data_IF_769309655523
#
_entry.id   IF_769309655523
#
_cell.length_a   1.000
_cell.length_b   1.000
_cell.length_c   1.000
_cell.angle_alpha   90.00
_cell.angle_beta   90.00
_cell.angle_gamma   90.00
#
_symmetry.space_group_name_H-M   'P 1'
#
loop_
_entity.id
_entity.type
_entity.pdbx_description
1 polymer ?
#
# COMPACT_ATOMS: atom_id res chain seq x y z
N UNK A 1 11.40 5.27 17.35
CA UNK A 1 11.60 4.81 15.87
C UNK A 1 13.35 3.78 15.86
N UNK A 2 12.91 2.75 15.00
CA UNK A 2 13.21 1.23 14.89
C UNK A 2 14.88 1.79 14.64
N UNK A 3 15.88 1.15 14.82
CA UNK A 3 17.45 1.45 14.17
C UNK A 3 17.36 0.19 12.71
N UNK A 4 18.52 0.10 11.85
CA UNK A 4 18.54 -0.31 11.09
C UNK A 4 18.97 -1.62 11.49
N UNK A 5 19.65 -2.08 12.37
CA UNK A 5 20.13 -2.92 12.75
C UNK A 5 18.85 -3.68 13.91
N UNK A 6 18.63 -3.20 14.20
CA UNK A 6 17.08 -3.45 15.09
C UNK A 6 16.13 -4.24 13.40
N UNK A 7 16.23 -3.53 12.45
CA UNK A 7 15.41 -4.19 11.54
C UNK A 7 15.74 -5.42 10.92
N UNK A 8 17.12 -5.24 10.92
CA UNK A 8 17.66 -6.42 10.39
C UNK A 8 17.46 -7.72 10.90
N UNK A 9 17.76 -7.97 12.56
CA UNK A 9 17.77 -8.60 13.83
C UNK A 9 16.30 -9.72 13.42
N UNK A 10 15.73 -8.56 12.82
CA UNK A 10 13.96 -8.74 13.35
C UNK A 10 13.88 -9.89 11.92
N UNK A 11 14.23 -9.52 11.10
CA UNK A 11 14.16 -10.13 9.65
C UNK A 11 15.15 -11.25 9.57
N UNK A 12 16.22 -11.55 9.80
CA UNK A 12 17.04 -12.75 10.27
C UNK A 12 16.48 -13.71 10.82
N UNK A 13 15.95 -12.89 11.94
CA UNK A 13 15.09 -13.82 13.19
C UNK A 13 13.72 -14.41 12.32
N UNK A 14 12.96 -13.66 11.28
CA UNK A 14 12.13 -14.26 10.78
C UNK A 14 12.20 -15.16 9.68
N UNK A 15 14.08 -14.89 9.07
CA UNK A 15 13.96 -15.70 7.86
C UNK A 15 14.84 -17.39 8.91
N UNK A 16 15.11 -16.99 9.91
CA UNK A 16 15.70 -18.40 10.49
C UNK A 16 14.60 -19.17 10.91
N UNK A 17 13.17 -18.72 10.82
CA UNK A 17 12.19 -19.85 11.21
C UNK A 17 11.74 -20.61 9.72
N UNK A 18 12.15 -20.16 8.97
CA UNK A 18 11.60 -20.64 7.30
C UNK A 18 12.13 -22.10 7.31
N UNK A 19 11.35 -22.91 6.98
CA UNK A 19 11.76 -24.60 6.80
C UNK A 19 11.97 -24.16 4.83
N UNK A 20 12.82 -23.56 4.08
CA UNK A 20 13.42 -23.71 2.96
C UNK A 20 14.84 -24.63 2.81
N UNK A 21 14.87 -25.07 1.59
CA UNK A 21 16.26 -26.26 1.64
C UNK A 21 17.26 -25.35 1.07
N UNK A 22 17.32 -23.97 1.44
CA UNK A 22 18.38 -22.58 1.36
C UNK A 22 18.88 -21.78 2.56
N UNK A 23 19.87 -21.36 2.85
CA UNK A 23 20.41 -20.79 3.71
C UNK A 23 19.76 -19.56 3.34
N UNK A 24 19.22 -18.56 3.95
CA UNK A 24 18.31 -17.37 3.58
C UNK A 24 19.12 -16.35 4.30
N UNK A 25 19.71 -14.88 3.63
CA UNK A 25 20.69 -13.95 3.97
C UNK A 25 19.81 -12.70 3.62
N UNK A 26 20.01 -11.84 4.14
CA UNK A 26 19.48 -10.39 4.21
C UNK A 26 20.78 -9.86 3.31
N UNK A 27 20.41 -9.42 1.94
CA UNK A 27 21.90 -8.82 1.32
C UNK A 27 21.62 -7.29 1.12
N UNK A 28 20.62 -6.55 1.27
CA UNK A 28 20.48 -5.70 0.95
C UNK A 28 19.20 -5.27 1.84
N UNK A 29 19.57 -3.56 2.61
CA UNK A 29 18.61 -2.77 3.52
C UNK A 29 18.51 -1.40 2.90
N UNK A 30 17.38 -0.66 2.65
CA UNK A 30 17.37 0.35 2.21
C UNK A 30 16.18 1.04 2.91
N UNK A 31 16.43 2.67 3.84
CA UNK A 31 15.63 3.54 4.49
C UNK A 31 14.61 4.25 3.71
N UNK A 32 13.28 3.98 4.54
CA UNK A 32 12.22 4.41 3.22
C UNK A 32 11.57 5.19 4.19
N UNK A 33 10.81 6.09 3.96
CA UNK A 33 9.61 6.72 4.57
C UNK A 33 8.91 6.17 5.63
N UNK A 34 8.57 5.22 4.94
CA UNK A 34 7.60 4.15 5.99
C UNK A 34 8.50 3.10 7.17
N UNK A 35 9.59 3.07 6.42
CA UNK A 35 10.51 1.74 7.74
C UNK A 35 11.90 1.44 7.21
N UNK A 36 12.07 0.55 7.26
CA UNK A 36 13.17 -0.22 6.32
C UNK A 36 12.88 -1.27 5.96
N UNK A 37 13.32 -0.81 4.62
CA UNK A 37 12.76 -1.86 3.58
C UNK A 37 14.20 -3.01 3.45
N UNK A 38 13.86 -4.23 3.72
CA UNK A 38 15.10 -5.17 3.72
C UNK A 38 14.46 -6.45 2.88
N UNK A 39 15.95 -6.54 2.06
CA UNK A 39 15.83 -7.36 1.06
C UNK A 39 16.73 -8.63 1.03
N UNK A 40 16.05 -9.97 1.14
CA UNK A 40 16.53 -11.13 1.48
C UNK A 40 16.30 -12.12 -0.17
N UNK A 41 17.26 -13.00 0.07
CA UNK A 41 17.74 -14.47 -0.56
C UNK A 41 18.15 -15.24 -0.65
N UNK A 42 18.29 -16.65 -1.37
CA UNK A 42 19.48 -17.41 -0.56
C UNK A 42 21.03 -16.78 -0.96
N UNK A 43 21.62 -17.08 0.29
CA UNK A 43 23.14 -17.34 0.74
C UNK A 43 23.88 -16.98 -1.00
N UNK A 44 23.62 -18.39 -1.49
CA UNK A 44 24.51 -18.64 -2.88
C UNK A 44 23.98 -18.21 -3.91
N UNK A 45 22.64 -16.85 -3.90
CA UNK A 45 22.47 -16.02 -5.04
C UNK A 45 23.22 -14.64 -4.19
N UNK A 46 22.93 -14.35 -2.98
CA UNK A 46 23.88 -13.07 -2.49
C UNK A 46 25.22 -13.12 -2.56
N UNK A 47 25.72 -14.39 -2.14
CA UNK A 47 27.51 -14.07 -2.99
C UNK A 47 27.86 -14.22 -4.09
N UNK A 48 27.15 -14.85 -4.83
CA UNK A 48 27.76 -15.20 -6.32
C UNK A 48 26.68 -14.43 -7.53
N UNK A 49 25.97 -13.88 -7.30
CA UNK A 49 24.52 -13.43 -7.93
C UNK A 49 24.39 -14.28 -9.39
N UNK A 50 24.40 -15.88 -9.02
CA UNK A 50 24.10 -16.52 -10.01
C UNK A 50 22.77 -16.92 -9.61
N UNK A 51 21.60 -17.14 -10.70
CA UNK A 51 20.38 -16.66 -11.48
C UNK A 51 19.87 -18.43 -10.87
N UNK A 52 20.47 -19.70 -10.31
CA UNK A 52 20.07 -20.84 -10.44
C UNK A 52 19.71 -20.66 -8.72
N UNK A 53 20.75 -20.16 -7.95
CA UNK A 53 20.20 -19.85 -6.34
C UNK A 53 19.03 -18.79 -5.84
N UNK A 54 18.59 -17.82 -7.26
CA UNK A 54 17.64 -16.99 -7.39
C UNK A 54 16.39 -17.82 -6.39
N UNK A 55 16.16 -17.22 -5.74
CA UNK A 55 14.53 -17.27 -5.03
C UNK A 55 13.83 -16.22 -5.34
N UNK A 56 12.99 -16.63 -7.05
CA UNK A 56 12.02 -15.63 -7.21
C UNK A 56 10.64 -15.40 -6.43
N UNK A 57 9.49 -14.82 -6.53
CA UNK A 57 9.13 -14.48 -5.72
C UNK A 57 8.64 -13.85 -4.60
N UNK A 58 10.00 -14.18 -3.40
CA UNK A 58 10.04 -13.43 -2.34
C UNK A 58 9.72 -11.83 -2.12
N UNK A 59 9.68 -11.16 -2.74
CA UNK A 59 9.59 -9.84 -2.58
C UNK A 59 10.02 -8.76 -1.20
N UNK A 60 10.55 -7.76 -0.91
CA UNK A 60 11.03 -7.51 0.24
C UNK A 60 10.71 -7.53 1.59
N UNK A 61 10.84 -7.47 2.71
CA UNK A 61 9.91 -6.76 3.83
C UNK A 61 10.21 -5.83 3.97
N UNK A 62 8.90 -5.04 4.76
CA UNK A 62 9.15 -3.67 5.73
C UNK A 62 9.09 -3.86 6.90
N UNK A 63 9.92 -3.69 7.67
CA UNK A 63 9.92 -3.15 8.77
C UNK A 63 9.48 -1.74 9.14
N UNK A 64 8.16 -1.67 9.71
CA UNK A 64 7.62 -0.53 10.43
C UNK A 64 8.70 0.30 10.79
N UNK A 65 8.58 1.59 11.41
CA UNK A 65 9.75 2.72 11.22
C UNK A 65 9.05 3.21 12.61
N UNK A 66 7.86 2.91 13.64
CA UNK A 66 7.80 3.55 14.61
C UNK A 66 7.43 2.21 15.75
N UNK A 67 6.37 0.90 14.99
CA UNK A 67 6.10 0.06 15.63
C UNK A 67 6.98 -1.53 15.66
N UNK A 68 8.09 -1.17 14.41
CA UNK A 68 8.86 -2.49 14.24
C UNK A 68 8.29 -3.48 14.11
N UNK A 69 6.99 -3.52 13.58
CA UNK A 69 6.50 -4.93 12.80
C UNK A 69 7.12 -4.86 11.63
N UNK A 70 6.61 -6.49 11.32
CA UNK A 70 7.63 -7.08 9.72
C UNK A 70 6.35 -7.55 8.61
N UNK A 71 6.48 -6.92 7.92
CA UNK A 71 5.07 -7.02 6.74
C UNK A 71 5.95 -7.42 5.26
N UNK A 72 5.43 -8.36 4.79
CA UNK A 72 5.47 -9.11 3.66
C UNK A 72 5.03 -8.14 2.56
N UNK A 73 5.76 -7.92 1.37
CA UNK A 73 5.82 -7.00 0.14
C UNK A 73 5.41 -7.77 -1.14
N UNK A 74 4.81 -8.83 -1.49
CA UNK A 74 4.92 -9.49 -2.35
C UNK A 74 5.42 -8.81 -4.08
N UNK A 75 6.27 -9.79 -4.47
CA UNK A 75 7.02 -9.02 -5.70
C UNK A 75 6.23 -8.66 -6.58
N UNK A 76 5.03 -8.92 -7.02
CA UNK A 76 3.72 -8.23 -7.98
C UNK A 76 3.55 -7.08 -7.12
N UNK A 77 2.86 -7.12 -6.31
CA UNK A 77 2.73 -5.91 -5.38
C UNK A 77 4.02 -4.69 -5.28
N UNK A 78 5.20 -4.78 -5.25
CA UNK A 78 6.28 -4.49 -5.25
C UNK A 78 6.84 -3.72 -6.54
N UNK A 79 6.21 -4.27 -7.92
CA UNK A 79 6.47 -3.95 -8.82
C UNK A 79 5.82 -2.96 -9.51
N UNK A 80 4.56 -2.87 -8.71
CA UNK A 80 3.31 -2.41 -9.06
C UNK A 80 3.27 -1.11 -8.67
N UNK A 81 4.56 -0.31 -7.92
CA UNK A 81 5.01 1.59 -8.02
C UNK A 81 4.09 1.93 -6.69
N UNK A 82 2.58 1.29 -6.49
CA UNK A 82 1.56 1.75 -6.03
C UNK A 82 1.89 0.90 -4.35
N UNK A 83 2.80 0.18 -4.16
CA UNK A 83 2.87 -0.67 -2.62
C UNK A 83 2.43 0.31 -1.29
N UNK A 84 3.29 1.41 -1.46
CA UNK A 84 3.09 2.68 -0.24
C UNK A 84 1.80 2.70 -0.21
N UNK A 85 1.08 3.31 -0.76
CA UNK A 85 -1.00 3.68 -0.93
C UNK A 85 -1.31 2.72 -0.26
N UNK A 86 -1.05 1.14 -0.82
CA UNK A 86 -1.57 0.11 -0.35
C UNK A 86 -1.25 -0.53 0.99
N UNK A 87 0.28 -0.19 1.38
CA UNK A 87 0.50 -0.32 2.65
C UNK A 87 -0.16 -0.10 3.66
N UNK A 88 -0.02 2.01 3.69
CA UNK A 88 -1.02 3.10 4.48
C UNK A 88 -2.35 2.36 4.39
N UNK A 89 -3.01 1.55 3.41
CA UNK A 89 -4.63 1.57 3.14
C UNK A 89 -4.88 0.27 4.20
N UNK A 90 -3.89 -0.96 3.90
CA UNK A 90 -4.26 -1.97 4.69
C UNK A 90 -3.95 -2.22 5.95
N UNK A 91 -2.75 -1.77 6.65
CA UNK A 91 -1.99 -1.69 7.69
C UNK A 91 -2.15 -0.33 8.41
N UNK A 92 -2.24 0.26 7.83
CA UNK A 92 -2.15 2.14 8.73
C UNK A 92 -3.68 2.55 8.58
N UNK A 93 -4.71 2.08 7.94
CA UNK A 93 -6.07 2.65 7.48
C UNK A 93 -5.68 4.04 7.28
N UNK A 94 -4.86 4.25 6.38
CA UNK A 94 -4.90 5.74 6.20
C UNK A 94 -5.35 5.42 4.71
N UNK A 95 -6.11 6.79 4.33
CA UNK A 95 -7.29 6.23 3.30
C UNK A 95 -6.77 7.00 2.34
N UNK A 96 -6.58 6.77 0.95
CA UNK A 96 -6.25 8.08 -0.13
C UNK A 96 -6.90 8.92 -0.59
N UNK A 97 -6.70 10.28 -0.57
CA UNK A 97 -7.34 11.15 -0.79
C UNK A 97 -8.71 11.05 -1.72
N UNK A 98 -9.77 11.00 -1.82
CA UNK A 98 -10.56 10.51 -2.95
C UNK A 98 -10.36 11.51 -4.45
N UNK A 99 -10.10 10.54 -5.54
CA UNK A 99 -9.48 11.07 -6.81
C UNK A 99 -10.16 12.12 -7.64
N UNK A 100 -11.75 12.12 -7.11
CA UNK A 100 -12.56 12.98 -7.69
C UNK A 100 -13.52 14.03 -6.91
N UNK A 101 -12.76 14.11 -5.81
CA UNK A 101 -12.67 15.26 -4.98
C UNK A 101 -12.62 16.71 -5.41
N UNK A 102 -11.31 16.93 -5.70
CA UNK A 102 -10.78 17.99 -6.49
C UNK A 102 -11.29 18.36 -8.09
N UNK A 103 -11.30 17.79 -8.88
CA UNK A 103 -12.03 18.14 -10.01
C UNK A 103 -13.60 18.14 -9.81
N UNK A 104 -14.30 17.31 -8.87
CA UNK A 104 -15.79 18.13 -8.19
C UNK A 104 -15.52 18.93 -7.55
N UNK A 105 -14.80 19.85 -6.80
CA UNK A 105 -14.66 21.05 -6.65
C UNK A 105 -14.18 22.13 -7.35
N UNK A 106 -13.66 22.16 -8.59
CA UNK A 106 -13.30 22.53 -9.03
C UNK A 106 -14.32 23.43 -10.34
N UNK A 107 -15.48 22.18 -11.07
CA UNK A 107 -16.43 22.44 -11.66
C UNK A 107 -17.69 23.06 -10.92
N UNK A 108 -17.73 22.44 -9.68
CA UNK A 108 -18.00 23.34 -8.62
C UNK A 108 -18.50 25.06 -8.67
N UNK A 109 -17.09 25.40 -8.72
CA UNK A 109 -17.04 27.02 -8.58
C UNK A 109 -17.00 27.38 -10.24
N UNK A 110 -16.85 26.66 -11.29
CA UNK A 110 -16.91 27.25 -12.23
C UNK A 110 -18.02 27.07 -13.49
N UNK A 111 -18.72 25.82 -13.16
CA UNK A 111 -19.78 25.55 -13.86
C UNK A 111 -21.26 25.24 -12.87
N UNK A 112 -21.01 25.24 -11.70
CA UNK A 112 -21.72 24.90 -10.91
C UNK A 112 -22.18 23.48 -10.31
N UNK A 113 -22.85 23.25 -9.66
CA UNK A 113 -23.40 21.96 -9.08
C UNK A 113 -23.57 20.63 -10.42
N UNK A 114 -24.74 21.48 -10.99
CA UNK A 114 -25.12 19.81 -11.97
C UNK A 114 -24.20 19.39 -13.09
N UNK A 115 -23.19 20.60 -13.46
CA UNK A 115 -22.04 20.09 -14.19
C UNK A 115 -21.15 19.37 -13.11
N UNK A 116 -20.73 19.60 -12.20
CA UNK A 116 -20.04 18.53 -11.04
C UNK A 116 -20.74 17.50 -10.99
N UNK A 117 -22.17 17.72 -10.79
CA UNK A 117 -22.80 15.94 -10.40
C UNK A 117 -23.02 15.45 -11.74
N UNK A 118 -22.59 15.70 -13.04
CA UNK A 118 -22.85 15.08 -14.40
C UNK A 118 -21.15 14.44 -14.34
N UNK A 119 -20.20 15.26 -14.58
CA UNK A 119 -18.93 14.85 -14.19
C UNK A 119 -19.16 13.42 -13.09
N UNK A 120 -18.97 13.35 -12.19
CA UNK A 120 -19.02 12.55 -11.17
C UNK A 120 -19.42 11.63 -11.90
N UNK A 121 -20.77 11.70 -12.03
CA UNK A 121 -21.59 10.58 -12.75
C UNK A 121 -20.83 9.61 -13.71
N UNK A 122 -20.38 10.25 -14.84
CA UNK A 122 -19.65 9.95 -15.96
C UNK A 122 -18.24 8.71 -15.42
N UNK A 123 -17.93 9.83 -14.90
CA UNK A 123 -16.51 8.95 -13.94
C UNK A 123 -16.80 7.58 -13.02
N UNK A 124 -17.92 7.83 -12.17
CA UNK A 124 -18.36 7.30 -10.92
C UNK A 124 -19.87 6.45 -11.52
N UNK A 125 -19.95 5.09 -12.44
CA UNK A 125 -21.28 5.57 -13.00
C UNK A 125 -21.90 4.31 -12.09
N UNK A 126 -21.32 3.38 -10.98
CA UNK A 126 -22.00 3.32 -10.14
C UNK A 126 -22.66 3.82 -9.18
N UNK A 127 -22.22 5.16 -8.82
CA UNK A 127 -22.97 6.06 -8.25
C UNK A 127 -24.58 6.68 -8.37
N UNK A 128 -25.49 5.92 -7.53
CA UNK A 128 -26.70 6.25 -8.22
C UNK A 128 -27.22 7.41 -8.11
N UNK A 129 -27.98 8.32 -8.41
CA UNK A 129 -28.22 10.27 -8.63
C UNK A 129 -28.33 10.42 -7.06
N UNK A 130 -28.72 9.91 -6.22
CA UNK A 130 -28.71 10.45 -4.64
C UNK A 130 -27.95 10.07 -3.65
N UNK A 131 -26.79 9.04 -4.19
CA UNK A 131 -25.22 9.01 -3.42
C UNK A 131 -24.71 10.30 -4.55
N UNK A 132 -24.69 10.10 -5.49
CA UNK A 132 -23.90 11.70 -6.30
C UNK A 132 -24.55 12.97 -5.81
N UNK A 133 -25.66 13.07 -5.34
CA UNK A 133 -26.25 14.31 -5.13
C UNK A 133 -25.36 14.58 -3.23
N UNK A 134 -25.69 13.28 -2.58
CA UNK A 134 -25.29 13.72 -1.00
C UNK A 134 -23.39 13.75 -1.03
N UNK A 135 -22.97 13.09 -2.34
CA UNK A 135 -21.24 13.32 -2.24
C UNK A 135 -21.35 15.09 -2.86
N UNK A 136 -21.87 15.68 -3.83
CA UNK A 136 -21.48 16.63 -4.21
C UNK A 136 -21.71 17.90 -3.08
N UNK A 137 -23.04 17.48 -2.28
CA UNK A 137 -23.27 18.49 -1.40
C UNK A 137 -22.12 18.15 0.01
N UNK A 138 -21.58 17.08 0.18
CA UNK A 138 -20.52 16.94 1.43
C UNK A 138 -19.29 17.80 0.71
N UNK A 139 -19.04 17.89 -0.74
CA UNK A 139 -17.89 18.61 -1.36
C UNK A 139 -18.01 20.08 -1.26
N UNK A 140 -19.55 20.77 -1.48
CA UNK A 140 -19.97 21.76 -1.19
C UNK A 140 -19.68 22.34 0.16
N UNK A 141 -19.80 21.84 0.87
CA UNK A 141 -19.63 22.23 2.13
C UNK A 141 -18.35 22.41 2.94
N UNK A 142 -17.54 21.76 1.74
CA UNK A 142 -15.92 22.02 2.64
C UNK A 142 -15.46 20.69 3.05
N UNK A 143 -16.72 19.56 3.13
CA UNK A 143 -16.45 17.94 3.45
C UNK A 143 -15.60 17.10 2.84
N UNK A 144 -15.26 16.26 3.85
CA UNK A 144 -14.72 15.23 2.23
C UNK A 144 -15.96 14.37 2.10
N UNK A 145 -16.66 13.86 1.02
CA UNK A 145 -17.33 12.91 1.32
C UNK A 145 -17.21 11.34 1.66
N UNK A 146 -18.60 10.95 2.71
CA UNK A 146 -18.78 9.69 2.73
C UNK A 146 -17.28 8.87 2.16
N UNK A 147 -17.12 7.96 3.12
CA UNK A 147 -15.93 6.53 2.78
C UNK A 147 -16.74 5.54 1.76
N UNK A 148 -17.98 5.38 1.83
CA UNK A 148 -18.31 4.42 1.17
C UNK A 148 -18.81 4.78 -0.19
N UNK A 149 -19.38 6.23 -0.25
CA UNK A 149 -19.39 6.78 -1.71
C UNK A 149 -18.03 6.97 -2.28
N UNK A 150 -16.82 7.76 -1.90
CA UNK A 150 -15.55 7.89 -2.23
C UNK A 150 -14.67 6.30 -2.27
N UNK A 151 -15.53 5.39 -1.95
CA UNK A 151 -14.74 3.87 -2.29
C UNK A 151 -15.37 3.47 -4.02
N UNK A 152 -16.86 4.10 -4.36
CA UNK A 152 -17.39 3.94 -5.55
C UNK A 152 -16.91 5.03 -6.69
N UNK A 153 -15.92 5.77 -5.97
CA UNK A 153 -15.26 6.39 -7.58
C UNK A 153 -13.99 6.25 -7.40
N UNK A 154 -13.70 5.30 -6.75
CA UNK A 154 -12.32 4.49 -7.34
C UNK A 154 -12.72 3.10 -8.60
N UNK A 155 -11.95 3.12 -9.61
CA UNK A 155 -11.84 2.27 -10.41
C UNK A 155 -11.69 0.88 -10.04
N UNK A 156 -12.59 0.58 -10.70
CA UNK A 156 -12.01 -1.47 -10.33
C UNK A 156 -11.56 -2.03 -10.68
N UNK A 157 -10.34 -2.08 -9.83
CA UNK A 157 -8.76 -2.57 -10.26
C UNK A 157 -9.52 -4.22 -11.08
N UNK A 158 -8.74 -4.82 -12.34
CA UNK A 158 -8.82 -5.85 -12.86
C UNK A 158 -8.43 -6.98 -12.59
N UNK A 159 -7.21 -6.67 -12.00
CA UNK A 159 -6.15 -7.63 -11.15
C UNK A 159 -5.78 -6.71 -10.22
N UNK A 160 -6.42 -6.59 -8.97
CA UNK A 160 -5.44 -6.49 -7.90
C UNK A 160 -4.33 -6.98 -7.12
N UNK A 161 -3.47 -5.95 -6.44
CA UNK A 161 -2.24 -6.57 -6.37
C UNK A 161 -2.75 -7.65 -5.32
N UNK A 162 -1.43 -8.25 -4.94
CA UNK A 162 -1.39 -8.92 -3.39
C UNK A 162 -1.33 -8.31 -2.35
N UNK A 163 -2.28 -8.77 -1.46
CA UNK A 163 -1.84 -8.18 0.07
C UNK A 163 -0.77 -8.09 0.58
N UNK A 164 -0.54 -6.89 1.25
CA UNK A 164 0.39 -7.06 2.25
C UNK A 164 0.18 -7.68 3.52
N UNK A 165 0.74 -8.89 4.14
CA UNK A 165 0.53 -9.42 5.02
C UNK A 165 1.60 -9.11 6.29
N UNK A 166 0.73 -8.60 7.92
CA UNK A 166 1.74 -9.04 8.70
C UNK A 166 2.20 -10.39 9.35
N UNK A 167 3.81 -10.28 8.68
CA UNK A 167 3.95 -11.70 9.26
C UNK A 167 4.73 -11.90 10.40
N UNK A 168 5.33 -10.97 11.44
CA UNK A 168 5.39 -10.45 13.06
C UNK A 168 5.07 -9.62 13.21
N UNK A 169 4.67 -9.57 14.82
CA UNK A 169 4.05 -8.01 15.00
C UNK A 169 5.10 -7.94 16.43
N UNK A 170 5.38 -6.58 16.60
CA UNK A 170 6.21 -6.05 17.70
C UNK A 170 5.46 -6.52 18.95
N UNK A 171 5.66 -7.21 19.88
CA UNK A 171 5.11 -6.94 21.26
C UNK A 171 6.23 -6.28 22.12
N UNK A 172 6.27 -4.92 22.32
CA UNK A 172 6.28 -4.31 23.50
C UNK A 172 6.49 -5.33 25.17
N UNK A 173 7.52 -5.75 25.48
CA UNK A 173 7.13 -5.83 26.75
C UNK A 173 7.23 -4.34 27.63
#
# INVERSE_FOLDING_TARGET
>A
MISKERAVERVESLLATMRLPHELVVHEVKEHALGWLVFWNSAGHACTRDLRGLLVGGGPYLVDRYDGSVHHIPVTTWVGEDWEELYLRQIKGVQAPDPLAASVRALMKSAGTVAAMHHLRKQAPRLSLQEARTYVMAVRNGAEPPHELADLTREEEVCPPLAIETVSRFHPE
#
